data_IF_007203910606
#
_entry.id   IF_007203910606
#
_cell.length_a   1.000
_cell.length_b   1.000
_cell.length_c   1.000
_cell.angle_alpha   90.00
_cell.angle_beta   90.00
_cell.angle_gamma   90.00
#
_symmetry.space_group_name_H-M   'P 1'
#
loop_
_entity.id
_entity.type
_entity.pdbx_description
1 polymer ?
#
# COMPACT_ATOMS: atom_id res chain seq x y z
N UNK A 1 12.19 4.45 2.68
CA UNK A 1 12.75 5.27 1.62
C UNK A 1 12.50 6.83 2.40
N UNK A 2 11.12 6.73 2.76
CA UNK A 2 10.93 8.04 3.64
C UNK A 2 11.11 8.59 4.73
N UNK A 3 11.84 7.49 5.99
CA UNK A 3 11.72 7.67 7.12
C UNK A 3 12.45 6.29 7.15
N UNK A 4 13.78 6.52 8.64
CA UNK A 4 14.05 5.52 9.56
C UNK A 4 13.77 5.45 11.10
N UNK A 5 13.38 4.61 10.89
CA UNK A 5 13.14 4.72 12.89
C UNK A 5 14.00 4.64 13.63
N UNK A 6 15.75 5.00 13.17
CA UNK A 6 16.98 5.34 13.96
C UNK A 6 17.12 6.49 13.40
N UNK A 7 17.55 7.02 12.27
CA UNK A 7 18.00 7.75 11.53
C UNK A 7 17.15 8.91 11.13
N UNK A 8 15.57 8.84 11.30
CA UNK A 8 14.90 9.96 11.17
C UNK A 8 14.94 10.51 9.37
N UNK A 9 14.92 11.33 8.92
CA UNK A 9 14.28 12.03 7.57
C UNK A 9 15.88 10.72 6.51
N UNK A 10 15.08 10.31 5.69
CA UNK A 10 16.03 9.45 4.34
C UNK A 10 16.06 10.90 3.12
N UNK A 11 17.66 11.69 2.93
CA UNK A 11 17.32 12.23 1.78
C UNK A 11 16.96 11.55 0.83
N UNK A 12 16.33 12.21 -0.08
CA UNK A 12 16.31 11.78 -1.85
C UNK A 12 17.35 11.10 -2.34
N UNK A 13 18.45 11.83 -2.91
CA UNK A 13 19.84 11.24 -3.47
C UNK A 13 20.25 10.09 -2.74
N UNK A 14 19.62 9.92 -1.77
CA UNK A 14 20.28 8.05 -0.64
C UNK A 14 19.24 7.25 -1.39
N UNK A 15 17.89 7.57 -1.56
CA UNK A 15 16.99 6.77 -2.34
C UNK A 15 17.16 6.55 -3.62
N UNK A 16 18.01 7.14 -4.78
CA UNK A 16 18.66 7.35 -6.02
C UNK A 16 19.67 6.59 -5.80
N UNK A 17 20.42 6.49 -4.94
CA UNK A 17 22.14 6.05 -4.81
C UNK A 17 21.80 4.22 -5.02
N UNK A 18 20.68 3.97 -4.09
CA UNK A 18 20.43 2.70 -4.02
C UNK A 18 19.75 2.26 -5.11
N UNK A 19 18.27 3.28 -5.81
CA UNK A 19 17.53 2.78 -6.74
C UNK A 19 19.14 2.60 -8.41
N UNK A 20 19.94 3.35 -8.06
CA UNK A 20 21.06 3.06 -9.61
C UNK A 20 21.80 1.84 -9.42
N UNK A 21 22.07 1.18 -7.73
CA UNK A 21 22.80 0.05 -7.79
C UNK A 21 22.01 -0.91 -7.88
N UNK A 22 20.74 -0.93 -7.48
CA UNK A 22 20.01 -2.16 -7.76
C UNK A 22 19.80 -2.60 -9.57
N UNK A 23 19.32 -1.30 -9.98
CA UNK A 23 19.40 -1.09 -11.83
C UNK A 23 20.48 -1.74 -12.35
N UNK A 24 22.12 -1.79 -11.56
CA UNK A 24 23.11 -1.90 -11.89
C UNK A 24 23.44 -3.41 -11.67
N UNK A 25 22.83 -3.69 -10.82
CA UNK A 25 22.87 -5.36 -10.49
C UNK A 25 21.98 -6.06 -11.23
N UNK A 26 20.82 -5.33 -12.36
CA UNK A 26 20.28 -6.28 -13.13
C UNK A 26 18.71 -6.16 -12.56
N UNK A 27 18.33 -5.82 -11.70
CA UNK A 27 17.34 -6.17 -10.84
C UNK A 27 15.83 -5.42 -11.81
N UNK A 28 15.18 -6.32 -12.16
CA UNK A 28 13.97 -6.24 -13.08
C UNK A 28 12.72 -5.30 -12.41
N UNK A 29 12.74 -5.54 -11.26
CA UNK A 29 11.63 -4.80 -10.68
C UNK A 29 12.53 -4.07 -8.76
N UNK A 30 12.34 -2.64 -8.42
CA UNK A 30 12.76 -2.01 -7.67
C UNK A 30 11.42 -1.74 -6.74
N UNK A 31 11.09 -2.30 -6.06
CA UNK A 31 10.15 -1.52 -5.03
C UNK A 31 11.02 -0.54 -3.93
N UNK A 32 9.65 0.48 -3.85
CA UNK A 32 10.32 1.93 -2.88
C UNK A 32 9.34 1.85 -2.02
N UNK A 33 9.56 1.53 -0.96
CA UNK A 33 9.01 1.11 0.46
C UNK A 33 8.69 2.10 1.76
N UNK A 34 7.85 2.52 2.04
CA UNK A 34 7.69 3.37 3.58
C UNK A 34 7.37 2.67 4.37
N UNK A 35 8.32 1.63 5.22
CA UNK A 35 8.17 0.70 6.21
C UNK A 35 7.77 1.33 7.55
N UNK A 36 7.62 2.42 7.57
CA UNK A 36 7.41 2.81 9.03
C UNK A 36 5.81 4.21 8.47
N UNK A 37 5.38 3.99 8.16
CA UNK A 37 4.30 4.60 7.13
C UNK A 37 3.99 6.37 7.09
N UNK A 38 5.34 6.99 7.37
CA UNK A 38 5.18 8.75 7.24
C UNK A 38 5.48 8.98 6.24
N UNK A 39 5.28 8.20 4.52
CA UNK A 39 5.71 8.81 3.61
C UNK A 39 4.50 9.68 3.29
N UNK A 40 4.30 10.90 2.99
CA UNK A 40 2.98 11.51 1.92
C UNK A 40 3.27 11.77 0.53
N UNK A 41 1.84 12.05 0.34
CA UNK A 41 1.98 11.81 -1.39
C UNK A 41 2.66 12.60 -1.93
N UNK A 42 2.45 14.04 -1.46
CA UNK A 42 3.97 15.22 -1.62
C UNK A 42 5.55 14.49 -1.89
N UNK A 43 5.45 13.61 -0.71
CA UNK A 43 7.07 13.30 -0.18
C UNK A 43 7.39 12.24 -1.38
N UNK A 44 6.34 11.17 -1.40
CA UNK A 44 5.77 9.94 -2.68
C UNK A 44 6.44 10.16 -3.88
N UNK A 45 5.22 11.16 -4.04
CA UNK A 45 5.44 11.89 -5.89
C UNK A 45 7.11 12.61 -6.09
N UNK A 46 7.44 13.08 -5.35
CA UNK A 46 9.01 13.45 -5.71
C UNK A 46 9.84 12.81 -6.14
N UNK A 47 9.61 11.43 -5.13
CA UNK A 47 10.45 10.50 -4.89
C UNK A 47 10.36 9.62 -6.55
N UNK A 48 9.37 9.09 -6.45
CA UNK A 48 8.85 8.03 -7.66
C UNK A 48 9.39 9.10 -9.14
N UNK A 49 9.02 10.39 -9.11
CA UNK A 49 9.36 11.21 -9.90
C UNK A 49 10.55 11.47 -10.51
N UNK A 50 11.47 11.41 -9.53
CA UNK A 50 13.04 11.28 -9.70
C UNK A 50 13.26 10.30 -9.76
N UNK A 51 13.19 8.74 -9.22
CA UNK A 51 12.68 7.54 -9.56
C UNK A 51 13.14 7.04 -10.88
N UNK A 52 12.40 7.89 -11.82
CA UNK A 52 11.51 7.33 -12.84
C UNK A 52 12.60 8.33 -13.56
N UNK A 53 13.53 8.81 -13.73
CA UNK A 53 14.88 9.44 -14.09
C UNK A 53 16.04 8.51 -14.55
N UNK A 54 15.89 7.80 -13.05
CA UNK A 54 16.99 7.07 -13.13
C UNK A 54 16.65 5.06 -13.88
N UNK A 55 15.52 4.97 -13.97
CA UNK A 55 14.89 3.71 -14.45
C UNK A 55 13.89 3.98 -14.79
N UNK A 56 13.08 2.54 -16.37
CA UNK A 56 11.83 2.77 -16.65
C UNK A 56 11.16 2.91 -15.50
N UNK A 57 9.63 3.48 -15.82
CA UNK A 57 8.64 3.13 -14.90
C UNK A 57 8.10 1.96 -14.56
N UNK A 58 7.77 1.26 -15.74
CA UNK A 58 7.61 -0.33 -15.63
C UNK A 58 8.55 -1.25 -14.59
N UNK A 59 9.88 -0.89 -14.11
CA UNK A 59 10.84 -1.32 -13.04
C UNK A 59 10.35 -0.88 -11.76
N UNK A 60 9.60 0.40 -11.52
CA UNK A 60 9.62 0.82 -10.25
C UNK A 60 7.56 0.20 -9.92
N UNK A 61 8.30 -0.11 -7.91
CA UNK A 61 6.82 -0.51 -7.90
C UNK A 61 6.54 -0.11 -6.24
N UNK A 62 5.31 0.51 -5.89
CA UNK A 62 5.05 1.31 -4.35
C UNK A 62 4.90 0.26 -3.24
N UNK A 63 5.19 0.03 -2.26
CA UNK A 63 4.94 -0.48 -0.90
C UNK A 63 5.07 0.61 -0.01
N UNK A 64 4.15 0.75 0.54
CA UNK A 64 3.23 1.49 1.96
C UNK A 64 2.47 0.67 3.05
N UNK A 65 3.14 1.12 4.50
CA UNK A 65 2.57 1.30 5.30
C UNK A 65 1.55 1.80 5.48
N UNK A 66 0.54 1.51 6.22
CA UNK A 66 -0.72 2.91 6.38
C UNK A 66 -0.61 3.20 7.89
N UNK A 67 0.38 3.26 8.56
CA UNK A 67 0.19 3.62 9.97
C UNK A 67 0.27 4.89 10.22
N UNK A 68 0.34 6.30 9.50
CA UNK A 68 -0.30 7.17 9.56
C UNK A 68 -1.67 7.53 8.56
N UNK A 69 -2.30 6.56 8.11
CA UNK A 69 -3.38 6.55 7.09
C UNK A 69 -2.86 7.08 5.72
N UNK A 70 -1.86 7.65 5.27
CA UNK A 70 -1.08 7.60 4.49
C UNK A 70 -1.00 6.98 3.06
N UNK A 71 -1.23 5.32 2.88
CA UNK A 71 -0.73 4.95 2.20
C UNK A 71 -1.90 5.03 0.39
N UNK A 72 -3.21 5.53 0.61
CA UNK A 72 -3.98 5.35 0.07
C UNK A 72 -3.49 6.39 -0.96
N UNK A 73 -3.25 7.52 -0.16
CA UNK A 73 -2.72 8.87 -0.90
C UNK A 73 -1.69 8.93 -1.51
N UNK A 74 -0.48 7.72 -1.03
CA UNK A 74 0.71 7.62 -1.95
C UNK A 74 0.52 6.66 -2.70
N UNK A 75 -0.45 5.90 -2.79
CA UNK A 75 -0.33 5.02 -3.91
C UNK A 75 -1.25 6.34 -5.38
N UNK A 76 -1.77 6.75 -4.91
CA UNK A 76 -2.52 7.72 -5.83
C UNK A 76 -1.63 8.66 -6.61
N UNK A 77 -0.21 9.06 -5.71
CA UNK A 77 0.88 9.66 -6.15
C UNK A 77 1.56 9.25 -6.68
N UNK A 78 1.99 7.56 -7.08
CA UNK A 78 2.39 7.01 -7.70
C UNK A 78 1.30 6.95 -8.98
N UNK A 79 0.45 6.41 -8.97
CA UNK A 79 -0.17 6.67 -9.83
C UNK A 79 -0.33 7.97 -10.79
N UNK A 80 -0.23 9.18 -10.27
CA UNK A 80 -0.20 10.20 -11.18
C UNK A 80 1.75 10.62 -11.77
N UNK A 81 2.30 9.90 -11.49
CA UNK A 81 3.94 9.35 -11.80
C UNK A 81 4.03 8.66 -12.85
N UNK A 82 2.53 7.25 -13.23
CA UNK A 82 2.51 6.65 -13.56
C UNK A 82 2.81 5.19 -13.96
N UNK A 83 3.59 4.93 -11.84
CA UNK A 83 3.65 3.81 -11.53
C UNK A 83 2.25 2.92 -11.17
N UNK A 84 2.22 1.60 -11.52
CA UNK A 84 1.12 0.97 -11.79
C UNK A 84 1.45 -0.27 -10.67
N UNK A 85 2.36 -0.76 -10.26
CA UNK A 85 2.69 -1.54 -9.22
C UNK A 85 2.94 -1.26 -7.82
N UNK A 86 2.09 -2.33 -7.13
CA UNK A 86 1.86 -2.22 -5.56
C UNK A 86 1.74 -3.20 -5.22
N UNK A 87 2.36 -3.38 -3.45
CA UNK A 87 2.27 -4.03 -3.42
C UNK A 87 1.05 -3.66 -1.94
N UNK A 88 0.12 -4.38 -1.39
CA UNK A 88 -0.52 -4.60 -0.17
C UNK A 88 -0.87 -6.08 0.52
N UNK A 89 -1.77 -6.05 1.54
CA UNK A 89 -2.00 -6.88 2.31
C UNK A 89 -3.31 -7.43 2.33
N UNK A 90 -4.11 -8.98 2.51
CA UNK A 90 -5.33 -8.56 2.96
C UNK A 90 -5.75 -8.15 4.14
N UNK A 91 -6.83 -7.44 4.70
CA UNK A 91 -6.65 -7.25 5.94
C UNK A 91 -5.86 -6.19 6.86
N UNK A 92 -5.13 -5.60 5.53
CA UNK A 92 -3.45 -4.92 6.37
C UNK A 92 -2.65 -5.67 7.40
N UNK A 93 -3.15 -6.70 6.62
CA UNK A 93 -2.08 -7.57 7.17
C UNK A 93 -0.41 -7.68 7.71
N UNK A 94 0.35 -7.81 8.54
CA UNK A 94 1.64 -7.42 8.51
C UNK A 94 2.08 -6.52 9.28
N UNK A 95 3.40 -6.01 9.46
CA UNK A 95 3.55 -4.65 10.45
C UNK A 95 5.26 -4.69 10.58
N UNK A 96 5.74 -3.69 10.99
CA UNK A 96 7.43 -3.43 10.70
C UNK A 96 7.60 -3.71 12.34
N UNK A 97 8.65 -4.47 12.64
CA UNK A 97 9.01 -5.17 14.21
C UNK A 97 9.92 -3.98 14.72
N UNK A 98 10.78 -2.94 13.94
CA UNK A 98 11.35 -2.00 13.81
C UNK A 98 10.35 -0.62 14.05
N UNK A 99 9.38 -0.61 13.92
CA UNK A 99 8.22 0.59 14.07
C UNK A 99 6.94 0.39 15.01
N UNK A 100 7.17 1.29 16.61
CA UNK A 100 6.54 0.84 17.42
C UNK A 100 4.78 1.67 17.04
N UNK A 101 3.82 0.67 17.34
CA UNK A 101 2.65 1.63 16.84
C UNK A 101 2.64 1.57 15.18
N UNK A 102 3.68 0.85 14.26
CA UNK A 102 2.81 0.79 13.14
C UNK A 102 1.75 -0.63 12.69
N UNK A 103 1.01 0.37 12.18
CA UNK A 103 -0.41 -0.73 11.80
C UNK A 103 -0.23 -1.52 11.10
N UNK A 104 0.80 -1.73 10.20
CA UNK A 104 0.94 -2.95 8.65
C UNK A 104 0.77 -2.18 7.67
N UNK A 105 0.71 -3.02 6.36
CA UNK A 105 0.29 -2.67 5.17
C UNK A 105 -1.12 -2.38 4.62
N UNK A 106 -1.17 -1.29 3.58
CA UNK A 106 -2.08 -1.15 2.92
C UNK A 106 -2.88 -2.09 2.86
N UNK A 107 -4.04 -1.94 3.36
CA UNK A 107 -5.31 -3.16 3.13
C UNK A 107 -5.46 -2.74 1.44
N UNK A 108 -5.63 -4.75 1.05
CA UNK A 108 -6.01 -5.03 -0.96
C UNK A 108 -7.12 -4.45 -1.06
N UNK A 109 -8.25 -4.75 0.04
CA UNK A 109 -9.41 -4.19 -0.10
C UNK A 109 -9.73 -2.75 0.44
N UNK A 110 -9.01 -2.17 1.06
CA UNK A 110 -8.63 -0.91 0.52
C UNK A 110 -8.70 0.13 -0.69
N UNK A 111 -7.37 -0.69 -0.91
CA UNK A 111 -6.96 -0.22 -2.32
C UNK A 111 -7.66 -0.70 -3.92
N UNK A 112 -8.24 -1.83 -3.92
CA UNK A 112 -9.22 -2.14 -4.86
C UNK A 112 -10.41 -1.27 -4.89
N UNK A 113 -10.71 -1.35 -3.32
CA UNK A 113 -11.92 -0.33 -3.35
C UNK A 113 -11.91 1.30 -4.12
N UNK A 114 -10.85 1.65 -3.68
CA UNK A 114 -10.06 2.57 -4.44
C UNK A 114 -10.26 2.78 -5.46
N UNK A 115 -9.12 1.90 -6.33
CA UNK A 115 -8.95 1.86 -7.95
C UNK A 115 -10.17 1.50 -8.68
N UNK A 116 -11.38 0.95 -8.02
CA UNK A 116 -12.38 0.32 -8.85
C UNK A 116 -13.14 1.15 -8.88
N UNK A 117 -12.83 2.64 -8.11
CA UNK A 117 -14.25 3.74 -7.87
C UNK A 117 -13.02 4.96 -8.76
N UNK A 118 -12.37 4.38 -8.78
CA UNK A 118 -11.66 5.46 -9.93
C UNK A 118 -11.52 5.06 -11.69
N UNK A 119 -12.22 3.95 -11.79
CA UNK A 119 -12.46 2.80 -12.75
C UNK A 119 -11.19 2.08 -13.50
N UNK A 120 -10.57 1.88 -12.60
CA UNK A 120 -9.26 1.60 -13.03
C UNK A 120 -9.53 -0.61 -12.46
N UNK A 121 -9.27 -1.33 -13.49
CA UNK A 121 -9.75 -2.62 -13.15
C UNK A 121 -8.22 -3.28 -13.00
N UNK A 122 -8.67 -4.16 -12.18
CA UNK A 122 -7.13 -4.15 -11.37
C UNK A 122 -7.49 -6.03 -11.51
N UNK A 123 -8.55 -6.70 -11.64
CA UNK A 123 -8.51 -8.21 -12.70
C UNK A 123 -8.93 -8.93 -10.96
N UNK A 124 -9.21 -8.15 -9.89
CA UNK A 124 -9.65 -8.94 -8.63
C UNK A 124 -10.86 -8.53 -7.94
N UNK A 125 -11.28 -9.47 -7.29
CA UNK A 125 -13.06 -9.63 -6.86
C UNK A 125 -12.64 -9.30 -5.57
N UNK A 126 -12.94 -8.12 -5.72
CA UNK A 126 -13.19 -6.96 -4.41
C UNK A 126 -14.16 -7.78 -3.05
N UNK A 127 -15.11 -9.11 -3.33
CA UNK A 127 -16.37 -9.38 -2.61
C UNK A 127 -15.64 -10.73 -2.20
N UNK A 128 -14.56 -11.33 -3.20
CA UNK A 128 -13.83 -12.32 -2.50
C UNK A 128 -12.61 -11.93 -1.38
N UNK A 129 -12.20 -10.58 -1.70
CA UNK A 129 -11.11 -10.68 -0.77
C UNK A 129 -11.79 -9.80 0.18
N UNK A 130 -12.75 -9.34 0.48
CA UNK A 130 -12.63 -8.75 1.68
C UNK A 130 -13.75 -10.30 2.31
N UNK A 131 -14.37 -11.21 2.06
CA UNK A 131 -14.07 -12.38 2.65
C UNK A 131 -13.05 -13.35 3.04
N UNK A 132 -11.96 -13.10 2.23
CA UNK A 132 -11.12 -13.84 2.68
C UNK A 132 -10.18 -12.77 3.93
N UNK A 133 -10.40 -11.19 3.41
CA UNK A 133 -10.07 -10.43 5.32
C UNK A 133 -10.77 -10.83 5.96
N UNK A 134 -11.91 -11.33 6.29
CA UNK A 134 -12.76 -11.48 7.50
C UNK A 134 -12.60 -12.84 8.07
N UNK A 135 -12.20 -13.78 7.19
CA UNK A 135 -11.69 -14.99 7.35
C UNK A 135 -10.53 -15.39 7.96
N UNK A 136 -9.70 -15.02 7.56
CA UNK A 136 -8.11 -14.74 8.19
C UNK A 136 -8.20 -14.12 9.65
N UNK A 137 -8.79 -12.51 9.99
CA UNK A 137 -9.09 -11.81 10.73
C UNK A 137 -9.73 -12.84 12.03
N UNK A 138 -10.41 -13.68 11.81
CA UNK A 138 -11.19 -14.71 12.54
C UNK A 138 -10.30 -15.76 13.21
N UNK A 139 -9.36 -16.53 12.11
CA UNK A 139 -8.35 -17.21 12.37
C UNK A 139 -7.59 -16.26 13.28
N UNK A 140 -6.64 -15.34 13.20
CA UNK A 140 -6.29 -14.43 14.57
C UNK A 140 -6.96 -13.80 15.14
N UNK A 141 -8.39 -14.25 15.33
CA UNK A 141 -8.40 -13.51 16.42
C UNK A 141 -8.60 -11.76 16.89
N UNK A 142 -8.45 -11.12 15.68
CA UNK A 142 -8.21 -9.77 15.39
C UNK A 142 -8.95 -9.37 14.33
N UNK A 143 -9.16 -7.87 14.65
CA UNK A 143 -10.42 -7.06 14.01
C UNK A 143 -9.71 -7.39 12.73
N UNK A 144 -10.48 -7.22 11.42
CA UNK A 144 -10.22 -6.64 10.17
C UNK A 144 -9.73 -5.20 10.19
N UNK A 145 -8.52 -5.47 9.73
CA UNK A 145 -7.83 -4.00 9.05
C UNK A 145 -8.28 -3.02 8.27
N UNK A 146 -8.77 -3.60 7.13
CA UNK A 146 -9.22 -3.08 5.83
C UNK A 146 -10.83 -2.19 6.40
N UNK A 147 -10.92 -1.07 6.31
CA UNK A 147 -12.11 0.32 6.63
C UNK A 147 -13.21 -0.36 5.84
N UNK A 148 -12.73 -0.57 4.23
CA UNK A 148 -13.24 -1.21 3.14
C UNK A 148 -14.33 -2.43 3.21
N UNK A 149 -13.48 -3.38 3.70
CA UNK A 149 -13.89 -4.44 4.48
C UNK A 149 -15.11 -5.09 5.13
N UNK A 150 -14.36 -3.65 6.38
CA UNK A 150 -15.82 -3.59 7.04
C UNK A 150 -17.42 -2.99 6.86
N UNK A 151 -16.88 -1.99 6.16
CA UNK A 151 -18.37 -1.38 5.83
C UNK A 151 -18.77 -2.07 4.76
N UNK A 152 -18.18 -2.76 4.09
CA UNK A 152 -18.93 -3.88 3.09
C UNK A 152 -19.39 -5.13 4.05
N UNK A 153 -18.81 -5.51 4.66
CA UNK A 153 -19.53 -6.99 5.70
C UNK A 153 -20.65 -6.02 6.00
N UNK A 154 -20.21 -5.27 7.09
CA UNK A 154 -22.13 -4.38 7.82
C UNK A 154 -23.56 -4.19 6.94
N UNK A 155 -22.53 -3.66 5.29
CA UNK A 155 -23.68 -3.53 4.31
C UNK A 155 -24.31 -4.52 4.14
N UNK A 156 -23.72 -5.75 3.63
CA UNK A 156 -24.28 -6.94 3.67
C UNK A 156 -25.01 -7.79 4.69
N UNK A 157 -24.66 -7.62 6.10
CA UNK A 157 -25.70 -8.44 7.08
C UNK A 157 -26.59 -7.40 6.96
N UNK A 158 -26.36 -5.69 7.41
CA UNK A 158 -28.04 -5.16 7.33
C UNK A 158 -28.94 -5.30 6.04
N UNK A 159 -28.59 -5.69 4.92
CA UNK A 159 -29.27 -6.53 3.46
C UNK A 159 -29.90 -7.79 3.87
N UNK A 160 -28.93 -8.36 4.50
CA UNK A 160 -29.90 -10.00 4.62
C UNK A 160 -30.79 -9.61 6.06
N UNK A 161 -30.63 -9.00 6.69
CA UNK A 161 -31.90 -8.82 8.36
C UNK A 161 -32.94 -7.97 7.20
N UNK A 162 -32.97 -7.22 6.47
CA UNK A 162 -34.11 -6.35 6.01
C UNK A 162 -34.84 -7.71 4.58
N UNK A 163 -34.15 -8.67 4.15
CA UNK A 163 -34.64 -9.58 3.73
C UNK A 163 -35.63 -10.91 3.96
N UNK A 164 -35.17 -10.92 5.29
CA UNK A 164 -35.53 -12.02 6.20
C UNK A 164 -36.83 -12.24 7.52
#
# INVERSE_FOLDING_TARGET
AFGCPYQGEVPLESVLDVVRRMRDLGCHEIGIADTIGVGTPAHVYRTFEAAATEVPLATLSGHFHDTYGQALGNTLACLEVGVDKFDSSISGLGGCPYAKGATGNVATEDLVYMLHGMGIETGLDLDGLVDAGQWISDQLGRPNGSRAGRALLARRAAKAEATA
#
